data_IF_249371896895
#
_entry.id   IF_249371896895
#
_cell.length_a   1.000
_cell.length_b   1.000
_cell.length_c   1.000
_cell.angle_alpha   90.00
_cell.angle_beta   90.00
_cell.angle_gamma   90.00
#
_symmetry.space_group_name_H-M   'P 1'
#
loop_
_entity.id
_entity.type
_entity.pdbx_description
1 polymer ?
#
# COMPACT_ATOMS: atom_id res chain seq x y z
N UNK A 1 -10.19 1.85 7.93
CA UNK A 1 -8.80 2.56 7.90
C UNK A 1 -8.98 3.94 6.68
N UNK A 2 -9.92 5.22 6.95
CA UNK A 2 -9.63 5.82 6.54
C UNK A 2 -7.84 7.17 6.29
N UNK A 3 -7.53 6.65 5.38
CA UNK A 3 -6.45 7.85 4.74
C UNK A 3 -7.45 9.12 4.57
N UNK A 4 -7.30 10.24 4.74
CA UNK A 4 -7.69 11.34 4.60
C UNK A 4 -6.91 11.31 2.82
N UNK A 5 -7.28 12.37 2.18
CA UNK A 5 -7.27 13.00 0.86
C UNK A 5 -5.39 13.31 0.49
N UNK A 6 -4.61 12.43 -0.06
CA UNK A 6 -2.93 12.80 0.16
C UNK A 6 -2.66 13.98 -0.60
N UNK A 7 -1.76 14.66 -0.58
CA UNK A 7 -1.73 15.92 -1.61
C UNK A 7 -0.78 15.55 -2.18
N UNK A 8 -0.05 14.56 -2.44
CA UNK A 8 0.03 14.00 -3.61
C UNK A 8 -0.15 12.58 -4.21
N UNK A 9 -0.09 12.06 -5.89
CA UNK A 9 -0.65 10.85 -5.85
C UNK A 9 1.01 10.50 -6.91
N UNK A 10 1.77 9.65 -6.85
CA UNK A 10 2.56 9.20 -7.55
C UNK A 10 2.22 7.95 -8.39
N UNK A 11 2.87 8.03 -9.68
CA UNK A 11 2.49 6.65 -10.18
C UNK A 11 3.56 6.65 -11.35
N UNK A 12 4.18 5.49 -12.09
CA UNK A 12 4.70 5.06 -13.11
C UNK A 12 4.00 6.06 -14.60
N UNK A 13 4.80 6.21 -15.27
CA UNK A 13 4.58 7.28 -16.43
C UNK A 13 3.59 6.29 -17.82
N UNK A 14 3.40 5.04 -17.21
CA UNK A 14 1.98 4.56 -18.36
C UNK A 14 1.42 4.86 -18.71
N UNK A 15 0.75 5.00 -20.29
CA UNK A 15 0.15 5.83 -20.93
C UNK A 15 -1.55 5.86 -19.93
N UNK A 16 -1.96 4.90 -19.03
CA UNK A 16 -2.79 4.57 -18.15
C UNK A 16 -3.05 5.79 -17.10
N UNK A 17 -1.73 5.60 -16.69
CA UNK A 17 -1.30 6.64 -15.60
C UNK A 17 -1.48 8.28 -16.10
N UNK A 18 -0.93 8.64 -17.21
CA UNK A 18 -0.92 9.97 -17.58
C UNK A 18 -2.15 10.13 -18.52
N UNK A 19 -3.25 9.80 -18.41
CA UNK A 19 -4.70 9.63 -18.84
C UNK A 19 -4.92 11.02 -18.67
N UNK A 20 -5.88 11.19 -19.26
CA UNK A 20 -6.40 12.94 -18.50
C UNK A 20 -7.55 12.62 -17.89
N UNK A 21 -8.11 11.71 -18.45
CA UNK A 21 -9.43 11.04 -16.91
C UNK A 21 -8.74 11.11 -15.69
N UNK A 22 -7.78 10.69 -15.72
CA UNK A 22 -7.41 10.17 -14.02
C UNK A 22 -6.66 11.39 -13.45
N UNK A 23 -6.04 11.90 -14.58
CA UNK A 23 -5.59 13.91 -13.79
C UNK A 23 -6.68 14.49 -13.46
N UNK A 24 -7.69 14.69 -14.15
CA UNK A 24 -9.09 15.22 -13.91
C UNK A 24 -9.44 14.65 -12.57
N UNK A 25 -9.75 13.37 -12.21
CA UNK A 25 -9.69 12.75 -10.97
C UNK A 25 -8.98 12.92 -9.92
N UNK A 26 -7.83 13.21 -10.03
CA UNK A 26 -7.03 13.27 -9.09
C UNK A 26 -6.66 14.82 -8.74
N UNK A 27 -7.14 15.65 -9.20
CA UNK A 27 -7.58 17.20 -8.91
C UNK A 27 -8.91 17.26 -8.91
N UNK A 28 -9.86 16.52 -9.09
CA UNK A 28 -11.08 16.71 -8.07
C UNK A 28 -11.00 16.03 -6.83
N UNK A 29 -10.34 15.20 -6.92
CA UNK A 29 -10.16 15.04 -4.89
C UNK A 29 -9.63 15.82 -4.19
N UNK A 30 -8.75 16.28 -4.96
CA UNK A 30 -7.80 17.79 -4.17
C UNK A 30 -5.94 17.33 -4.04
N UNK A 31 -6.32 16.26 -4.75
CA UNK A 31 -4.47 15.68 -4.64
C UNK A 31 -3.77 16.17 -6.06
N UNK A 32 -2.48 16.56 -5.70
CA UNK A 32 -1.63 16.82 -7.14
C UNK A 32 -0.86 15.46 -7.72
N UNK A 33 -0.32 15.47 -8.83
CA UNK A 33 0.53 13.94 -9.25
C UNK A 33 1.02 14.11 -9.18
N UNK A 34 2.06 13.87 -8.50
CA UNK A 34 3.75 13.44 -8.76
C UNK A 34 4.41 12.75 -9.71
N UNK A 35 5.15 13.65 -10.96
CA UNK A 35 5.38 13.17 -11.92
C UNK A 35 6.82 11.69 -11.47
N UNK A 36 7.09 11.17 -11.09
CA UNK A 36 8.04 10.49 -11.22
C UNK A 36 9.05 10.59 -12.42
N UNK A 37 10.36 10.65 -12.39
CA UNK A 37 11.06 11.43 -13.42
C UNK A 37 11.81 10.17 -13.91
N UNK A 38 11.73 10.22 -14.99
CA UNK A 38 11.95 9.13 -15.93
C UNK A 38 13.23 8.75 -15.69
N UNK A 39 13.31 7.59 -15.43
CA UNK A 39 14.50 6.66 -14.67
C UNK A 39 15.40 6.89 -13.57
N UNK A 40 14.08 7.72 -12.44
CA UNK A 40 14.10 7.69 -10.92
C UNK A 40 13.04 6.53 -10.45
N UNK A 41 13.82 5.25 -10.46
CA UNK A 41 13.73 4.00 -9.89
C UNK A 41 13.38 3.69 -8.63
N UNK A 42 13.84 4.53 -7.86
CA UNK A 42 13.92 4.57 -6.48
C UNK A 42 12.58 5.73 -5.97
N UNK A 43 11.61 6.19 -6.49
CA UNK A 43 10.27 6.34 -6.40
C UNK A 43 9.41 5.52 -6.61
N UNK A 44 9.42 4.45 -6.87
CA UNK A 44 8.55 3.41 -7.23
C UNK A 44 9.06 2.07 -6.13
N UNK A 45 10.23 2.63 -5.57
CA UNK A 45 10.64 1.62 -4.55
C UNK A 45 9.94 1.17 -3.57
N UNK A 46 9.01 1.99 -2.94
CA UNK A 46 7.48 1.57 -1.86
C UNK A 46 6.30 0.19 -2.52
N UNK A 47 5.80 0.71 -3.68
CA UNK A 47 4.86 -0.07 -4.35
C UNK A 47 5.58 -1.47 -4.83
N UNK A 48 6.92 -1.12 -5.51
CA UNK A 48 7.58 -2.31 -5.69
C UNK A 48 7.80 -3.81 -4.50
N UNK A 49 8.54 -3.05 -3.47
CA UNK A 49 8.85 -3.43 -2.42
C UNK A 49 7.26 -4.08 -1.32
N UNK A 50 6.11 -3.89 -1.84
CA UNK A 50 4.77 -4.23 -1.10
C UNK A 50 4.19 -4.89 -2.31
N UNK A 51 4.60 -4.46 -3.60
CA UNK A 51 4.08 -6.00 -4.48
C UNK A 51 5.31 -7.30 -5.01
N UNK A 52 6.09 -6.96 -3.94
CA UNK A 52 7.29 -8.16 -4.20
C UNK A 52 6.70 -9.15 -2.81
N UNK A 53 6.33 -8.26 -1.73
CA UNK A 53 6.42 -8.82 -0.34
C UNK A 53 4.44 -10.13 -0.85
N UNK A 54 3.64 -8.87 -1.23
CA UNK A 54 2.20 -9.61 -1.57
C UNK A 54 2.52 -10.77 -2.59
N UNK A 55 3.73 -10.71 -3.15
CA UNK A 55 3.95 -11.92 -4.78
C UNK A 55 4.52 -13.02 -3.65
N UNK A 56 5.31 -12.90 -2.62
CA UNK A 56 6.02 -14.09 -2.22
C UNK A 56 5.44 -14.58 -0.59
N UNK A 57 4.58 -13.48 0.00
CA UNK A 57 3.73 -13.89 1.18
C UNK A 57 3.05 -14.63 0.99
N UNK A 58 2.25 -14.12 -0.22
CA UNK A 58 0.76 -14.76 -0.35
C UNK A 58 0.38 -15.13 -1.62
N UNK A 59 0.62 -14.51 -2.77
CA UNK A 59 0.51 -15.15 -4.18
C UNK A 59 1.05 -16.33 -4.58
N UNK A 60 2.23 -16.59 -3.97
CA UNK A 60 3.05 -17.49 -4.24
C UNK A 60 2.26 -19.06 -3.22
N UNK A 61 1.88 -18.97 -2.23
CA UNK A 61 1.77 -19.70 -0.69
C UNK A 61 0.19 -19.71 -1.12
N UNK A 62 -0.90 -19.40 -1.96
CA UNK A 62 -2.23 -20.34 -2.15
C UNK A 62 -2.63 -20.06 -3.15
N UNK A 63 -3.65 -21.00 -3.20
CA UNK A 63 -3.96 -21.82 -4.45
C UNK A 63 -5.66 -21.11 -4.49
N UNK A 64 -6.08 -20.04 -5.16
CA UNK A 64 -7.03 -19.31 -5.34
C UNK A 64 -7.92 -20.14 -6.44
N UNK A 65 -9.59 -20.60 -5.97
CA UNK A 65 -10.25 -21.33 -7.09
C UNK A 65 -11.12 -19.78 -7.17
N UNK A 66 -11.36 -19.27 -6.91
CA UNK A 66 -12.56 -18.35 -7.28
C UNK A 66 -11.94 -16.51 -6.84
N UNK A 67 -12.54 -16.03 -7.93
CA UNK A 67 -12.39 -14.33 -7.46
C UNK A 67 -13.14 -14.17 -6.16
N UNK A 68 -14.04 -14.92 -5.64
CA UNK A 68 -14.70 -14.09 -4.62
C UNK A 68 -13.68 -14.56 -2.95
N UNK A 69 -13.31 -15.82 -3.77
CA UNK A 69 -12.34 -16.31 -2.38
C UNK A 69 -11.14 -15.19 -2.23
N UNK A 70 -10.45 -15.40 -3.41
CA UNK A 70 -8.96 -13.88 -4.13
C UNK A 70 -10.06 -12.74 -3.07
N UNK A 71 -10.63 -12.31 -3.42
CA UNK A 71 -11.39 -10.89 -2.47
C UNK A 71 -11.03 -10.93 -1.16
N UNK A 72 -11.83 -12.30 -0.16
CA UNK A 72 -11.34 -12.72 0.62
C UNK A 72 -10.48 -12.43 1.34
N UNK A 73 -9.56 -13.26 0.57
CA UNK A 73 -8.22 -13.17 1.30
C UNK A 73 -6.82 -12.58 1.44
N UNK A 74 -7.30 -11.68 -0.04
CA UNK A 74 -6.51 -10.47 -0.43
C UNK A 74 -7.08 -9.45 1.05
N UNK A 75 -7.76 -9.22 1.58
CA UNK A 75 -8.75 -8.36 2.26
C UNK A 75 -8.15 -8.78 3.85
N UNK A 76 -7.83 -10.24 3.70
CA UNK A 76 -7.41 -10.42 5.35
C UNK A 76 -5.92 -10.37 5.56
N UNK A 77 -5.15 -10.40 4.27
CA UNK A 77 -3.72 -10.27 3.79
C UNK A 77 -3.11 -9.06 3.98
N UNK A 78 -4.01 -7.84 3.60
CA UNK A 78 -3.69 -6.47 3.47
C UNK A 78 -4.21 -6.09 5.11
N UNK A 79 -5.38 -6.94 5.75
CA UNK A 79 -5.22 -6.28 7.64
C UNK A 79 -4.30 -6.94 8.12
N UNK A 80 -3.44 -8.04 7.79
CA UNK A 80 -2.53 -8.65 8.70
C UNK A 80 -1.41 -7.83 8.08
N UNK A 81 -1.43 -6.92 7.37
CA UNK A 81 -0.06 -6.89 6.47
C UNK A 81 0.63 -5.20 7.20
N UNK A 82 -1.13 -4.38 7.46
CA UNK A 82 -1.30 -3.21 7.92
C UNK A 82 -1.19 -3.07 9.31
N UNK A 83 -1.74 -4.35 10.49
CA UNK A 83 -1.65 -3.81 11.67
C UNK A 83 -1.05 -5.03 12.53
N UNK A 84 -0.56 -5.96 12.02
CA UNK A 84 0.13 -7.07 12.54
C UNK A 84 1.69 -7.30 11.93
N UNK A 85 1.77 -7.62 10.70
CA UNK A 85 3.55 -7.21 10.30
C UNK A 85 4.01 -6.37 10.76
N UNK A 86 5.59 -6.52 11.17
CA UNK A 86 6.39 -5.99 11.10
C UNK A 86 6.92 -5.77 10.27
N UNK A 87 7.33 -3.96 10.22
CA UNK A 87 8.34 -3.41 9.39
C UNK A 87 9.16 -2.45 9.71
N UNK A 88 10.67 -3.60 9.01
CA UNK A 88 11.96 -3.04 8.97
C UNK A 88 11.75 -1.15 8.93
N UNK A 89 11.19 -0.46 7.72
CA UNK A 89 11.33 1.01 7.71
C UNK A 89 10.38 1.55 8.96
N UNK A 90 9.49 0.70 9.60
CA UNK A 90 8.84 1.30 10.52
C UNK A 90 9.73 0.99 11.94
N UNK A 91 11.04 0.80 12.35
CA UNK A 91 11.47 -0.21 13.41
C UNK A 91 10.99 -0.92 13.98
N UNK A 92 10.44 -1.91 13.16
CA UNK A 92 9.72 -3.52 13.32
C UNK A 92 8.44 -3.05 13.42
N UNK A 93 7.73 -2.07 13.81
CA UNK A 93 5.98 -1.88 13.89
C UNK A 93 5.08 -2.24 12.41
N UNK A 94 3.68 -2.46 12.92
CA UNK A 94 3.02 -2.37 12.22
C UNK A 94 2.71 -0.50 11.43
N UNK A 95 2.27 -0.94 10.16
CA UNK A 95 2.64 0.39 9.67
C UNK A 95 1.31 1.25 9.86
N UNK A 96 0.24 0.84 10.43
CA UNK A 96 -1.08 2.20 11.02
C UNK A 96 -0.93 2.17 12.43
N UNK A 97 -0.86 3.61 12.74
CA UNK A 97 -1.18 4.15 13.89
C UNK A 97 -1.71 3.49 15.11
N UNK A 98 -2.80 2.65 14.67
CA UNK A 98 -3.75 2.42 15.56
C UNK A 98 -3.50 1.20 15.95
N UNK A 99 -2.32 0.38 15.57
CA UNK A 99 -1.88 -0.96 16.21
C UNK A 99 -0.24 -0.34 16.52
N UNK A 100 0.12 0.56 16.36
CA UNK A 100 1.51 1.41 17.34
C UNK A 100 0.50 1.33 18.70
N UNK A 101 -0.28 2.16 18.76
CA UNK A 101 -1.10 2.76 19.86
C UNK A 101 -1.18 1.68 20.87
N UNK A 102 -1.50 0.52 20.38
CA UNK A 102 -2.03 -0.82 20.94
C UNK A 102 -0.79 -1.79 21.88
N UNK A 103 0.33 -1.04 21.08
CA UNK A 103 2.27 -1.81 21.59
C UNK A 103 2.18 -1.48 22.63
N UNK A 104 2.24 0.12 22.58
CA UNK A 104 2.40 1.03 23.62
C UNK A 104 1.42 1.26 25.26
N UNK A 105 0.51 0.46 24.82
CA UNK A 105 -0.19 0.08 26.21
C UNK A 105 -0.02 -1.15 26.85
N UNK A 106 0.42 -2.07 26.62
CA UNK A 106 0.56 -2.80 27.06
C UNK A 106 1.33 -2.55 28.71
N UNK A 107 1.51 -2.77 29.50
CA UNK A 107 1.88 -2.83 30.70
C UNK A 107 3.40 -3.77 30.26
N UNK A 108 4.23 -3.31 30.34
CA UNK A 108 5.77 -4.21 30.78
C UNK A 108 5.57 -4.89 32.09
N UNK A 109 5.60 -5.85 32.34
CA UNK A 109 5.33 -6.45 33.37
C UNK A 109 6.73 -7.34 33.56
#
# INVERSE_FOLDING_TARGET
MLRGTPSFIGSDNYPEFIARALQDWIKAVGAKTAYIESGSTWENGYCESFNARLRDEFLNAEILSSLREAQIMIKEWRKHYNTIRPHRAVRHLPPTLEAVVQINKRPIV
#
